data_IF_335324376850
#
_entry.id   IF_335324376850
#
_cell.length_a   1.000
_cell.length_b   1.000
_cell.length_c   1.000
_cell.angle_alpha   90.00
_cell.angle_beta   90.00
_cell.angle_gamma   90.00
#
_symmetry.space_group_name_H-M   'P 1'
#
loop_
_entity.id
_entity.type
_entity.pdbx_description
1 polymer ?
#
# COMPACT_ATOMS: atom_id res chain seq x y z
N UNK A 1 19.45 -14.35 -20.24
CA UNK A 1 17.90 -14.78 -20.26
C UNK A 1 17.63 -13.74 -21.03
N UNK A 2 17.18 -13.96 -21.90
CA UNK A 2 15.77 -13.04 -23.02
C UNK A 2 14.56 -12.59 -22.57
N UNK A 3 13.91 -11.86 -22.85
CA UNK A 3 12.80 -11.05 -22.49
C UNK A 3 12.14 -10.89 -23.69
N UNK A 4 10.86 -10.95 -24.16
CA UNK A 4 10.39 -9.71 -24.84
C UNK A 4 8.73 -9.20 -24.55
N UNK A 5 8.73 -8.06 -24.63
CA UNK A 5 7.60 -7.22 -24.33
C UNK A 5 5.95 -7.92 -25.01
N UNK A 6 5.03 -8.02 -24.42
CA UNK A 6 3.68 -7.86 -24.29
C UNK A 6 2.52 -7.56 -23.77
N UNK A 7 1.77 -6.90 -24.50
CA UNK A 7 0.61 -6.17 -24.73
C UNK A 7 -0.39 -6.77 -23.83
N UNK A 8 -1.25 -6.33 -22.54
CA UNK A 8 -1.76 -6.73 -21.73
C UNK A 8 -3.04 -5.86 -21.77
N UNK A 9 -4.27 -6.53 -21.73
CA UNK A 9 -5.33 -5.77 -21.62
C UNK A 9 -5.78 -5.07 -20.32
N UNK A 10 -5.91 -3.96 -20.14
CA UNK A 10 -6.49 -3.34 -18.49
C UNK A 10 -6.56 -4.26 -17.47
N UNK A 11 -7.88 -5.13 -17.62
CA UNK A 11 -8.04 -6.31 -17.09
C UNK A 11 -6.64 -7.17 -16.17
N UNK A 12 -6.52 -7.71 -17.16
CA UNK A 12 -5.19 -8.59 -16.82
C UNK A 12 -3.86 -8.08 -16.56
N UNK A 13 -3.68 -6.96 -16.87
CA UNK A 13 -2.65 -5.88 -16.73
C UNK A 13 -2.74 -5.29 -15.04
N UNK A 14 -3.68 -5.71 -14.41
CA UNK A 14 -3.96 -4.94 -13.37
C UNK A 14 -4.21 -6.41 -12.66
N UNK A 15 -4.49 -7.59 -12.63
CA UNK A 15 -4.91 -8.65 -11.64
C UNK A 15 -3.54 -9.18 -12.03
N UNK A 16 -2.39 -9.33 -12.47
CA UNK A 16 -1.10 -9.45 -12.86
C UNK A 16 -0.29 -8.51 -12.24
N UNK A 17 -0.23 -7.79 -11.39
CA UNK A 17 0.40 -6.85 -10.07
C UNK A 17 0.99 -7.72 -9.28
N UNK A 18 2.32 -7.10 -8.98
CA UNK A 18 2.95 -8.21 -7.59
C UNK A 18 2.64 -7.78 -6.41
N UNK A 19 1.77 -6.85 -5.92
CA UNK A 19 0.73 -6.36 -4.69
C UNK A 19 -0.26 -7.74 -4.93
N UNK A 20 -0.73 -8.54 -4.07
CA UNK A 20 -2.10 -8.73 -4.23
C UNK A 20 -3.28 -8.48 -3.55
N UNK A 21 -2.56 -7.59 -2.78
CA UNK A 21 -3.68 -6.65 -2.15
C UNK A 21 -4.06 -5.74 -2.83
N UNK A 22 -3.62 -4.87 -3.86
CA UNK A 22 -3.46 -4.01 -5.11
C UNK A 22 -4.90 -5.12 -6.21
N UNK A 23 -4.13 -6.00 -6.85
CA UNK A 23 -5.39 -6.90 -7.10
C UNK A 23 -6.21 -7.42 -6.67
N UNK A 24 -6.16 -7.62 -5.64
CA UNK A 24 -7.96 -8.43 -4.95
C UNK A 24 -8.58 -7.30 -4.50
N UNK A 25 -8.15 -5.94 -4.86
CA UNK A 25 -9.12 -4.80 -4.31
C UNK A 25 -9.81 -4.29 -5.91
N UNK A 26 -9.19 -4.80 -6.66
CA UNK A 26 -9.51 -4.80 -8.75
C UNK A 26 -11.01 -4.89 -8.49
N UNK A 27 -10.41 -6.94 -8.85
CA UNK A 27 -12.11 -7.87 -9.04
C UNK A 27 -11.59 -9.27 -8.80
N UNK A 28 -12.55 -10.15 -8.46
CA UNK A 28 -11.70 -11.47 -8.50
C UNK A 28 -11.11 -11.69 -7.24
N UNK A 29 -11.74 -11.09 -5.83
CA UNK A 29 -11.17 -10.60 -4.69
C UNK A 29 -10.91 -12.15 -4.19
N UNK A 30 -11.92 -13.60 -4.51
CA UNK A 30 -11.53 -14.78 -3.75
C UNK A 30 -10.72 -15.45 -3.94
N UNK A 31 -10.28 -15.45 -5.94
CA UNK A 31 -9.48 -16.23 -6.12
C UNK A 31 -7.98 -15.63 -6.25
N UNK A 32 -7.94 -14.21 -5.76
CA UNK A 32 -6.23 -13.58 -5.91
C UNK A 32 -6.13 -13.83 -4.26
N UNK A 33 -6.78 -13.89 -2.84
CA UNK A 33 -6.42 -14.01 -1.45
C UNK A 33 -6.45 -15.75 -1.82
N UNK A 34 -7.02 -16.67 -2.54
CA UNK A 34 -6.60 -18.28 -2.53
C UNK A 34 -5.20 -18.41 -2.73
N UNK A 35 -4.92 -17.91 -3.78
CA UNK A 35 -3.50 -17.77 -4.61
C UNK A 35 -2.78 -17.37 -3.91
N UNK A 36 -2.90 -16.22 -3.52
CA UNK A 36 -2.03 -15.66 -2.62
C UNK A 36 -1.61 -16.67 -1.05
N UNK A 37 -2.70 -16.65 -0.61
CA UNK A 37 -2.63 -18.02 0.97
C UNK A 37 -1.95 -19.13 0.10
N UNK A 38 -2.20 -19.81 -1.04
CA UNK A 38 -1.73 -20.96 -1.10
C UNK A 38 -0.39 -20.61 -1.52
N UNK A 39 0.38 -19.99 -1.69
CA UNK A 39 1.71 -19.40 -2.50
C UNK A 39 1.95 -19.24 -1.32
N UNK A 40 1.78 -18.43 -0.16
CA UNK A 40 2.39 -17.76 0.99
C UNK A 40 2.88 -16.41 0.67
N UNK A 41 2.22 -15.67 -0.35
CA UNK A 41 2.62 -14.36 -1.08
C UNK A 41 2.77 -12.91 0.16
N UNK A 42 4.09 -12.69 0.18
CA UNK A 42 3.65 -11.01 1.16
C UNK A 42 3.54 -10.08 0.49
N UNK A 43 2.76 -9.64 0.52
CA UNK A 43 2.36 -8.01 0.20
C UNK A 43 4.02 -7.10 0.92
N UNK A 44 4.63 -6.32 0.04
CA UNK A 44 5.66 -5.03 0.50
C UNK A 44 4.76 -3.68 0.47
N UNK A 45 3.67 -3.70 0.38
CA UNK A 45 3.19 -2.18 0.54
C UNK A 45 3.29 -1.39 -0.47
N UNK A 46 4.30 -1.23 -1.16
CA UNK A 46 4.98 0.13 -2.06
C UNK A 46 3.97 0.74 -3.19
N UNK A 47 3.15 0.47 -3.39
CA UNK A 47 1.49 1.46 -4.33
C UNK A 47 1.11 1.99 -3.21
N UNK A 48 0.55 2.96 -4.33
CA UNK A 48 -0.21 3.70 -3.64
C UNK A 48 -1.77 2.99 -2.74
N UNK A 49 -2.75 2.23 -3.84
CA UNK A 49 -4.01 1.36 -3.29
C UNK A 49 -3.70 0.64 -1.69
N UNK A 50 -2.51 -0.08 -1.91
CA UNK A 50 -2.32 -0.98 -0.54
C UNK A 50 -2.12 -0.05 0.83
N UNK A 51 -1.27 1.57 0.61
CA UNK A 51 -1.14 1.90 1.85
C UNK A 51 -2.55 2.91 2.16
N UNK A 52 -3.40 3.13 0.89
CA UNK A 52 -4.47 3.85 1.16
C UNK A 52 -5.67 2.42 1.81
N UNK A 53 -5.45 1.20 1.38
CA UNK A 53 -5.91 0.50 2.11
C UNK A 53 -6.22 0.13 3.51
N UNK A 54 -4.81 0.02 4.03
CA UNK A 54 -4.30 0.17 5.33
C UNK A 54 -4.31 1.38 6.55
N UNK A 55 -4.51 2.91 5.65
CA UNK A 55 -4.69 3.87 5.91
C UNK A 55 -3.15 4.50 6.73
N UNK A 56 -2.34 4.01 5.56
CA UNK A 56 -0.78 4.32 6.23
C UNK A 56 -0.55 5.60 4.73
N UNK A 57 0.58 6.95 5.22
CA UNK A 57 0.49 7.29 4.06
C UNK A 57 1.32 7.23 2.80
N UNK A 58 0.37 7.70 2.19
CA UNK A 58 0.59 6.83 0.37
C UNK A 58 2.04 7.60 -0.42
N UNK A 59 2.71 7.02 -0.98
CA UNK A 59 3.82 7.30 -1.47
C UNK A 59 3.51 8.28 -2.74
N UNK A 60 3.29 9.20 -2.85
CA UNK A 60 3.01 10.08 -3.52
C UNK A 60 4.23 11.34 -3.90
N UNK A 61 4.83 11.93 -5.12
CA UNK A 61 5.41 12.95 -5.31
C UNK A 61 5.68 13.74 -4.54
N UNK A 62 4.94 14.02 -3.84
CA UNK A 62 4.70 15.83 -3.03
C UNK A 62 5.29 15.34 -1.44
N UNK A 63 4.90 14.41 -0.96
CA UNK A 63 5.38 14.03 0.42
C UNK A 63 6.80 13.07 0.37
N UNK A 64 7.38 13.48 -0.24
CA UNK A 64 9.47 13.94 0.12
C UNK A 64 9.30 14.80 1.57
N UNK A 65 8.62 14.25 2.82
CA UNK A 65 9.20 14.34 3.60
C UNK A 65 10.68 13.59 4.11
N UNK A 66 11.29 14.67 4.36
CA UNK A 66 12.37 14.13 4.92
C UNK A 66 12.14 13.27 6.21
N UNK A 67 13.07 12.11 6.28
CA UNK A 67 12.82 11.46 7.19
C UNK A 67 12.67 11.75 8.78
N UNK A 68 13.11 12.90 9.07
CA UNK A 68 12.58 13.43 10.27
C UNK A 68 11.65 14.03 10.76
N UNK A 69 10.16 14.17 9.28
CA UNK A 69 9.31 14.90 9.70
C UNK A 69 8.12 13.84 10.18
N UNK A 70 8.91 12.22 9.85
CA UNK A 70 7.72 11.20 10.30
C UNK A 70 7.40 11.03 11.70
N UNK A 71 8.40 11.11 12.65
CA UNK A 71 8.79 11.43 13.81
C UNK A 71 7.29 12.95 14.66
N UNK A 72 7.57 13.57 13.43
CA UNK A 72 6.66 14.92 14.12
C UNK A 72 5.22 14.84 14.56
N UNK A 73 4.80 13.82 13.18
CA UNK A 73 3.53 13.71 12.65
C UNK A 73 2.83 12.70 13.94
N UNK A 74 3.81 11.54 14.33
CA UNK A 74 3.54 10.65 15.72
C UNK A 74 3.02 11.63 17.21
N UNK A 75 4.08 12.66 16.80
CA UNK A 75 4.17 13.40 18.40
C UNK A 75 3.57 14.60 18.36
N UNK A 76 3.13 15.35 17.57
CA UNK A 76 1.86 16.05 17.60
C UNK A 76 0.77 15.68 18.24
N UNK A 77 -0.16 14.12 18.07
CA UNK A 77 -1.35 13.97 18.21
C UNK A 77 -1.00 13.80 19.63
N UNK A 78 0.12 13.35 20.23
CA UNK A 78 0.51 13.18 21.79
C UNK A 78 0.46 14.33 22.61
N UNK A 79 1.09 15.75 22.04
CA UNK A 79 0.54 16.72 22.66
C UNK A 79 -0.23 17.39 22.60
N UNK A 80 -1.37 17.33 21.70
CA UNK A 80 -2.72 17.85 21.22
C UNK A 80 -3.89 16.88 22.96
N UNK A 81 -3.19 15.70 22.97
CA UNK A 81 -3.89 15.26 23.93
C UNK A 81 -3.98 15.41 25.32
N UNK A 82 -2.41 15.15 25.37
CA UNK A 82 -1.78 15.72 26.94
C UNK A 82 -2.21 17.30 27.54
N UNK A 83 -2.43 18.36 26.33
CA UNK A 83 -2.72 19.29 26.17
C UNK A 83 -3.85 19.52 26.81
N UNK A 84 -4.98 18.90 26.52
CA UNK A 84 -6.36 18.18 26.87
C UNK A 84 -6.83 17.74 28.08
N UNK A 85 -6.06 17.19 28.84
CA UNK A 85 -5.72 16.50 30.20
C UNK A 85 -5.05 16.93 31.16
N UNK A 86 -3.99 17.88 30.81
CA UNK A 86 -4.01 19.46 31.87
C UNK A 86 -5.49 20.09 32.26
N UNK A 87 -6.07 20.09 33.10
CA UNK A 87 -7.24 20.61 33.95
C UNK A 87 -7.01 20.92 35.57
#
# INVERSE_FOLDING_TARGET
>A
ATAQAVLLGITRASLSKDSWLAAASFQETGRVLVDAAIKGKVDRLRGLKENVILGKPIPSQVLSLDSDDRNKLEMGDVEEEISGLEL
#
